data_IF_257540954754
#
_entry.id   IF_257540954754
#
_cell.length_a   1.000
_cell.length_b   1.000
_cell.length_c   1.000
_cell.angle_alpha   90.00
_cell.angle_beta   90.00
_cell.angle_gamma   90.00
#
_symmetry.space_group_name_H-M   'P 1'
#
loop_
_entity.id
_entity.type
_entity.pdbx_description
1 polymer ?
#
# COMPACT_ATOMS: atom_id res chain seq x y z
N UNK A 1 -45.94 49.86 -13.68
CA UNK A 1 -46.18 49.05 -14.81
C UNK A 1 -45.43 48.80 -15.94
N UNK A 2 -44.79 47.58 -15.74
CA UNK A 2 -44.95 46.44 -17.29
C UNK A 2 -44.51 46.63 -17.97
N UNK A 3 -43.74 45.65 -18.57
CA UNK A 3 -43.07 44.23 -18.43
C UNK A 3 -42.30 43.93 -19.91
N UNK A 4 -41.11 43.41 -19.36
CA UNK A 4 -40.40 42.34 -20.18
C UNK A 4 -39.23 42.04 -19.61
N UNK A 5 -39.06 40.49 -19.26
CA UNK A 5 -39.63 39.17 -20.46
C UNK A 5 -38.63 38.52 -20.80
N UNK A 6 -37.62 37.67 -19.83
CA UNK A 6 -36.87 36.40 -20.76
C UNK A 6 -36.86 35.90 -19.62
N UNK A 7 -37.15 33.97 -20.31
CA UNK A 7 -37.46 33.43 -19.78
C UNK A 7 -36.56 32.28 -19.29
N UNK A 8 -36.74 31.60 -18.22
CA UNK A 8 -36.22 31.02 -17.75
C UNK A 8 -37.03 29.78 -17.50
N UNK A 9 -36.12 28.75 -18.76
CA UNK A 9 -35.93 27.40 -18.65
C UNK A 9 -35.25 26.74 -17.79
N UNK A 10 -36.39 26.20 -16.75
CA UNK A 10 -36.21 25.72 -15.48
C UNK A 10 -36.30 23.86 -16.24
N UNK A 11 -35.03 23.15 -16.44
CA UNK A 11 -35.22 21.38 -16.56
C UNK A 11 -35.00 21.36 -15.54
N UNK A 12 -36.00 20.70 -14.56
CA UNK A 12 -36.03 19.99 -13.39
C UNK A 12 -35.40 18.07 -14.33
N UNK A 13 -34.47 17.85 -14.00
CA UNK A 13 -34.16 16.10 -14.23
C UNK A 13 -34.16 15.52 -12.88
N UNK A 14 -34.50 15.07 -11.99
CA UNK A 14 -34.83 14.00 -10.71
C UNK A 14 -33.71 13.22 -11.40
N UNK A 15 -33.08 12.89 -10.77
CA UNK A 15 -32.08 11.60 -10.59
C UNK A 15 -31.61 11.45 -8.87
N UNK A 16 -32.48 10.45 -7.99
CA UNK A 16 -32.58 10.40 -6.99
C UNK A 16 -31.51 9.48 -6.43
N UNK A 17 -31.12 9.26 -5.27
CA UNK A 17 -30.60 8.27 -4.59
C UNK A 17 -29.01 7.38 -5.19
N UNK A 18 -27.83 7.23 -4.37
CA UNK A 18 -27.23 6.02 -4.00
C UNK A 18 -26.30 5.85 -5.32
N UNK A 19 -25.21 6.19 -4.92
CA UNK A 19 -23.98 5.73 -4.62
C UNK A 19 -23.40 6.25 -4.03
N UNK A 20 -23.25 5.02 -3.29
CA UNK A 20 -22.68 5.74 -1.67
C UNK A 20 -20.71 5.57 -2.10
N UNK A 21 -20.25 6.31 -0.82
CA UNK A 21 -19.07 6.39 -0.81
C UNK A 21 -18.59 4.60 -0.31
N UNK A 22 -17.80 3.97 -1.19
CA UNK A 22 -17.50 3.13 -0.88
C UNK A 22 -16.10 3.37 -0.43
N UNK A 23 -16.13 3.28 1.05
CA UNK A 23 -15.19 3.02 1.89
C UNK A 23 -14.52 1.58 1.56
N UNK A 24 -13.21 1.62 1.00
CA UNK A 24 -12.81 0.11 0.96
C UNK A 24 -12.02 -0.01 1.89
N UNK A 25 -12.79 -0.86 2.90
CA UNK A 25 -12.26 -0.70 3.89
C UNK A 25 -11.41 -2.43 3.94
N UNK A 26 -10.30 -1.97 4.01
CA UNK A 26 -9.28 -3.33 3.21
C UNK A 26 -9.25 -4.13 4.88
N UNK A 27 -10.47 -5.11 4.89
CA UNK A 27 -9.88 -6.00 6.01
C UNK A 27 -8.59 -6.74 5.68
N UNK A 28 -7.86 -6.82 6.88
CA UNK A 28 -6.24 -7.22 6.53
C UNK A 28 -6.68 -8.65 6.59
N UNK A 29 -8.01 -9.57 6.58
CA UNK A 29 -8.41 -10.70 7.19
C UNK A 29 -8.41 -11.32 5.16
N UNK A 30 -8.88 -10.68 4.17
CA UNK A 30 -8.85 -11.38 2.71
C UNK A 30 -7.41 -11.63 2.34
N UNK A 31 -7.17 -12.83 2.47
CA UNK A 31 -6.04 -13.58 2.17
C UNK A 31 -6.60 -14.90 2.02
N UNK A 32 -7.74 -15.19 1.93
CA UNK A 32 -7.98 -16.94 1.56
C UNK A 32 -8.26 -17.02 0.35
N UNK A 33 -7.77 -17.27 -0.15
CA UNK A 33 -7.69 -17.75 -2.00
C UNK A 33 -8.72 -18.45 -2.13
N UNK A 34 -9.92 -17.99 -3.07
CA UNK A 34 -10.75 -18.75 -3.78
C UNK A 34 -10.58 -19.89 -4.26
N UNK A 35 -10.55 -21.16 -3.28
CA UNK A 35 -10.80 -22.51 -4.09
C UNK A 35 -12.18 -22.52 -3.82
N UNK A 36 -12.87 -22.20 -5.39
CA UNK A 36 -14.67 -22.90 -5.20
C UNK A 36 -14.41 -22.85 -6.79
N UNK A 37 -13.66 -23.37 -7.17
CA UNK A 37 -13.78 -24.48 -8.54
C UNK A 37 -13.06 -25.61 -8.99
N UNK A 38 -14.01 -26.83 -9.20
CA UNK A 38 -14.33 -28.12 -9.55
C UNK A 38 -13.70 -29.01 -8.16
N UNK A 39 -14.90 -29.43 -7.39
CA UNK A 39 -14.78 -30.47 -6.76
C UNK A 39 -15.26 -31.79 -7.50
N UNK A 40 -14.26 -31.98 -8.08
CA UNK A 40 -13.72 -33.56 -8.71
C UNK A 40 -13.73 -34.21 -7.19
N UNK A 41 -14.54 -35.44 -7.03
CA UNK A 41 -14.54 -36.55 -6.51
C UNK A 41 -12.89 -37.04 -6.65
N UNK A 42 -11.99 -36.89 -6.02
CA UNK A 42 -10.75 -37.16 -5.96
C UNK A 42 -11.23 -38.64 -4.88
N UNK A 43 -10.75 -40.00 -5.59
CA UNK A 43 -11.07 -41.19 -5.34
C UNK A 43 -10.96 -41.42 -3.94
N UNK A 44 -11.24 -41.74 -2.85
CA UNK A 44 -10.71 -42.47 -1.81
C UNK A 44 -9.92 -43.31 -2.02
N UNK A 45 -8.51 -42.64 -1.68
CA UNK A 45 -7.77 -43.73 -1.28
C UNK A 45 -7.04 -44.63 -0.06
N UNK A 46 -7.18 -45.97 -0.22
CA UNK A 46 -7.77 -46.88 0.55
C UNK A 46 -6.71 -46.21 2.05
N UNK A 47 -7.05 -46.70 3.44
CA UNK A 47 -5.69 -46.54 4.69
C UNK A 47 -5.09 -47.00 3.79
N UNK A 48 -3.74 -46.25 4.00
CA UNK A 48 -2.22 -46.62 3.77
C UNK A 48 -1.84 -47.63 4.65
N UNK A 49 -2.55 -48.90 4.97
CA UNK A 49 -1.96 -50.01 6.03
C UNK A 49 -0.41 -50.07 5.61
N UNK A 50 0.46 -49.78 6.15
CA UNK A 50 1.53 -50.29 5.70
C UNK A 50 1.71 -51.74 6.48
N UNK A 51 1.48 -52.64 5.41
CA UNK A 51 1.35 -54.43 5.96
C UNK A 51 2.83 -54.16 6.05
N UNK A 52 3.11 -54.03 7.80
CA UNK A 52 4.88 -54.34 7.74
C UNK A 52 5.34 -55.95 6.86
N UNK A 53 6.73 -55.94 6.28
CA UNK A 53 6.85 -57.26 5.61
C UNK A 53 6.94 -58.38 6.82
N UNK A 54 6.48 -59.97 6.47
CA UNK A 54 7.07 -60.43 7.60
C UNK A 54 8.19 -61.05 7.24
N UNK A 55 8.81 -61.06 8.47
CA UNK A 55 10.67 -61.59 8.34
C UNK A 55 11.53 -60.39 8.59
N UNK A 56 11.59 -60.26 10.40
CA UNK A 56 12.52 -59.61 10.39
C UNK A 56 12.56 -60.61 12.00
N UNK A 57 13.58 -61.27 12.16
CA UNK A 57 13.95 -62.19 13.66
C UNK A 57 14.33 -60.81 14.37
N UNK A 58 13.66 -60.22 15.41
CA UNK A 58 14.05 -59.48 15.88
C UNK A 58 15.39 -59.79 17.04
N UNK A 59 16.68 -60.03 16.27
CA UNK A 59 17.92 -60.23 17.68
C UNK A 59 17.78 -59.02 18.43
N UNK A 60 17.14 -59.58 20.07
CA UNK A 60 17.21 -58.82 20.85
C UNK A 60 18.32 -58.02 20.99
N UNK A 61 18.86 -57.06 20.87
CA UNK A 61 20.06 -55.80 21.02
C UNK A 61 20.26 -54.87 20.31
N UNK A 62 19.33 -54.31 18.99
CA UNK A 62 20.10 -53.41 18.18
C UNK A 62 18.44 -52.70 17.43
N UNK A 63 17.15 -52.71 18.72
CA UNK A 63 15.87 -52.21 18.54
C UNK A 63 16.04 -50.67 19.13
N UNK A 64 16.68 -50.79 20.26
CA UNK A 64 16.66 -49.31 20.79
C UNK A 64 17.26 -48.26 19.88
N UNK A 65 18.62 -48.34 19.00
CA UNK A 65 18.83 -47.25 18.15
C UNK A 65 17.87 -46.96 17.16
N UNK A 66 17.18 -47.81 16.35
CA UNK A 66 15.98 -47.69 15.01
C UNK A 66 15.22 -47.07 15.95
N UNK A 67 14.57 -47.18 16.71
CA UNK A 67 13.40 -46.56 17.37
C UNK A 67 13.91 -44.81 17.90
N UNK A 68 15.39 -44.72 18.31
CA UNK A 68 15.50 -43.38 18.14
C UNK A 68 16.03 -42.60 16.82
N UNK A 69 16.56 -43.11 16.04
CA UNK A 69 16.43 -42.52 14.47
C UNK A 69 15.38 -41.79 13.93
N UNK A 70 13.80 -42.56 13.99
CA UNK A 70 12.52 -42.40 13.52
C UNK A 70 12.26 -41.06 14.59
N UNK A 71 12.81 -41.05 15.65
CA UNK A 71 12.11 -40.33 17.01
C UNK A 71 12.89 -38.84 15.92
N UNK A 72 14.05 -38.99 16.22
CA UNK A 72 14.70 -37.76 15.62
C UNK A 72 14.59 -37.42 14.59
N UNK A 73 14.63 -38.12 13.53
CA UNK A 73 13.94 -37.67 12.21
C UNK A 73 12.32 -37.05 12.34
N UNK A 74 11.76 -37.27 13.03
CA UNK A 74 10.22 -37.12 13.15
C UNK A 74 10.69 -35.28 14.09
N UNK A 75 11.45 -35.60 14.64
CA UNK A 75 11.49 -34.13 15.45
C UNK A 75 12.24 -33.34 14.64
N UNK A 76 13.20 -33.46 13.85
CA UNK A 76 14.09 -32.62 12.90
C UNK A 76 13.27 -32.24 11.37
N UNK A 77 12.25 -33.00 11.41
CA UNK A 77 11.02 -32.46 10.29
C UNK A 77 9.82 -31.64 10.46
N UNK A 78 9.81 -31.81 12.35
CA UNK A 78 8.58 -30.99 13.07
C UNK A 78 9.48 -29.63 13.30
N UNK A 79 10.80 -29.49 13.41
CA UNK A 79 11.35 -28.14 13.81
C UNK A 79 11.32 -27.63 12.61
N UNK A 80 11.83 -28.06 11.07
CA UNK A 80 12.15 -27.52 9.59
C UNK A 80 10.78 -27.20 9.28
N UNK A 81 9.82 -27.61 10.20
CA UNK A 81 8.68 -27.21 9.26
C UNK A 81 8.37 -25.74 9.86
N UNK A 82 8.41 -25.98 11.15
CA UNK A 82 8.37 -24.76 12.26
C UNK A 82 9.28 -23.42 11.81
N UNK A 83 10.24 -23.71 11.60
CA UNK A 83 11.18 -23.00 11.27
C UNK A 83 10.85 -21.95 9.61
N UNK A 84 10.21 -22.88 8.72
CA UNK A 84 10.19 -22.24 7.55
C UNK A 84 8.66 -21.49 7.31
N UNK A 85 7.73 -22.00 8.74
CA UNK A 85 6.36 -20.95 8.52
C UNK A 85 6.87 -19.97 9.73
N UNK A 86 7.74 -19.41 10.41
CA UNK A 86 8.17 -18.66 11.28
C UNK A 86 8.85 -17.27 10.37
N UNK A 87 9.99 -17.44 9.26
CA UNK A 87 10.07 -16.73 8.14
C UNK A 87 9.49 -16.46 7.34
N UNK A 88 8.37 -17.50 7.09
CA UNK A 88 7.82 -16.91 5.93
C UNK A 88 6.53 -15.79 6.11
N UNK A 89 6.58 -15.90 7.96
CA UNK A 89 5.85 -14.89 8.59
C UNK A 89 6.66 -13.48 8.32
N UNK A 90 7.95 -13.42 9.32
CA UNK A 90 8.81 -12.44 9.07
C UNK A 90 8.93 -11.96 8.00
N UNK A 91 9.26 -12.43 6.71
CA UNK A 91 9.10 -11.55 5.07
C UNK A 91 8.02 -11.13 4.84
N UNK A 92 6.88 -11.57 5.06
CA UNK A 92 5.14 -10.94 5.13
C UNK A 92 5.21 -9.81 5.91
N UNK A 93 5.61 -9.90 7.24
CA UNK A 93 5.63 -8.33 7.84
C UNK A 93 6.45 -7.41 7.65
N UNK A 94 7.60 -7.58 6.97
CA UNK A 94 8.63 -6.86 6.45
C UNK A 94 8.08 -6.14 5.10
N UNK A 95 7.26 -6.77 4.17
CA UNK A 95 6.83 -6.74 2.59
C UNK A 95 5.83 -5.16 3.82
N UNK A 96 4.89 -5.98 4.10
CA UNK A 96 3.81 -4.92 5.12
C UNK A 96 4.10 -3.93 5.16
N UNK A 97 5.34 -3.67 6.71
CA UNK A 97 5.57 -2.23 6.52
C UNK A 97 6.12 -1.50 5.71
N UNK A 98 6.88 -2.23 4.85
CA UNK A 98 7.80 -1.08 3.64
C UNK A 98 6.50 -0.85 2.74
N UNK A 99 5.31 -1.73 2.46
CA UNK A 99 3.96 -0.88 1.89
C UNK A 99 3.37 -0.22 2.22
N UNK A 100 3.35 -0.36 3.43
CA UNK A 100 2.47 1.39 4.08
C UNK A 100 3.06 2.16 4.35
N UNK A 101 5.32 2.30 4.61
CA UNK A 101 5.46 3.38 4.26
C UNK A 101 5.59 4.06 3.05
N UNK A 102 5.81 2.98 2.02
CA UNK A 102 5.32 3.58 0.59
C UNK A 102 4.13 4.17 0.06
N UNK A 103 2.79 3.55 1.09
CA UNK A 103 1.66 4.15 0.57
C UNK A 103 1.34 5.68 1.50
N UNK A 104 1.89 5.64 2.58
CA UNK A 104 1.89 6.79 3.38
C UNK A 104 2.70 8.25 2.48
N UNK A 105 3.77 8.07 2.46
CA UNK A 105 4.69 8.60 1.32
C UNK A 105 4.13 9.18 0.35
N UNK A 106 3.12 8.46 -1.11
CA UNK A 106 1.93 8.80 -1.72
C UNK A 106 1.16 9.61 -1.52
N UNK A 107 0.71 9.28 -0.51
CA UNK A 107 -0.72 10.03 -0.27
C UNK A 107 -0.24 11.46 0.37
N UNK A 108 0.62 11.44 1.44
CA UNK A 108 1.58 12.90 1.25
C UNK A 108 1.99 13.86 0.41
N UNK A 109 2.70 12.98 -0.79
CA UNK A 109 2.88 13.54 -2.24
C UNK A 109 1.40 14.29 -2.84
N UNK A 110 0.28 13.04 -2.74
CA UNK A 110 -0.56 13.42 -3.35
C UNK A 110 -1.41 14.32 -3.11
N UNK A 111 -1.47 14.78 -1.22
CA UNK A 111 -2.18 15.76 -1.40
C UNK A 111 -1.15 16.83 -1.17
N UNK A 112 -0.05 17.11 -1.69
CA UNK A 112 0.90 18.38 -1.51
C UNK A 112 0.49 18.67 -3.45
N UNK A 113 0.31 17.25 -4.20
CA UNK A 113 0.22 17.58 -5.53
C UNK A 113 -1.02 18.53 -6.00
N UNK A 114 -2.25 18.17 -4.67
CA UNK A 114 -3.28 19.03 -4.72
C UNK A 114 -3.57 20.29 -4.27
N UNK A 115 -2.68 20.12 -3.34
CA UNK A 115 -2.73 21.52 -3.00
C UNK A 115 -1.74 22.49 -3.56
N UNK A 116 -0.80 22.21 -4.34
CA UNK A 116 -0.16 22.83 -5.38
C UNK A 116 -0.82 23.37 -6.86
N UNK A 117 -2.36 22.92 -6.74
CA UNK A 117 -2.69 22.97 -8.05
C UNK A 117 -3.57 24.69 -7.71
N UNK A 118 -4.43 25.10 -9.08
CA UNK A 118 -4.86 26.55 -9.18
C UNK A 118 -3.92 27.26 -8.99
N UNK A 119 -4.14 28.45 -8.02
CA UNK A 119 -3.17 29.20 -7.97
C UNK A 119 -1.84 29.34 -7.30
N UNK A 120 -1.77 28.27 -6.78
CA UNK A 120 -0.52 27.48 -6.25
C UNK A 120 0.67 27.02 -7.02
N UNK A 121 0.22 26.40 -8.14
CA UNK A 121 0.75 25.87 -9.35
C UNK A 121 1.92 26.98 -9.81
N UNK A 122 1.70 28.27 -9.87
CA UNK A 122 2.57 29.09 -10.23
C UNK A 122 4.29 29.17 -8.80
N UNK A 123 3.82 28.58 -7.95
CA UNK A 123 4.90 28.21 -6.91
C UNK A 123 5.85 27.38 -7.35
N UNK A 124 5.47 26.36 -8.06
CA UNK A 124 5.83 25.07 -8.42
C UNK A 124 7.15 25.71 -9.18
N UNK A 125 7.18 26.59 -10.26
CA UNK A 125 8.14 26.61 -11.07
C UNK A 125 9.50 27.05 -10.35
N UNK A 126 9.67 27.29 -8.96
CA UNK A 126 10.42 27.75 -7.91
C UNK A 126 10.91 26.95 -6.84
N UNK A 127 12.09 27.11 -6.54
CA UNK A 127 12.86 26.64 -5.24
C UNK A 127 11.78 27.15 -4.14
N UNK A 128 11.73 25.98 -3.41
CA UNK A 128 11.32 26.56 -2.17
C UNK A 128 11.68 27.26 -1.31
N UNK A 129 12.71 27.50 -1.22
CA UNK A 129 13.48 28.87 -0.38
C UNK A 129 13.30 30.23 -1.24
N UNK A 130 12.79 30.45 -2.27
CA UNK A 130 12.19 31.59 -3.26
C UNK A 130 10.62 32.08 -2.72
N UNK A 131 10.02 31.14 -2.52
CA UNK A 131 8.42 31.47 -2.21
C UNK A 131 7.94 32.48 -1.80
N UNK A 132 8.91 32.94 -0.84
CA UNK A 132 8.35 33.95 0.08
C UNK A 132 9.05 34.83 -0.87
N UNK A 133 9.62 35.70 -1.42
CA UNK A 133 10.13 36.91 -2.01
C UNK A 133 9.63 36.69 -3.54
N UNK A 134 8.29 35.75 -4.03
CA UNK A 134 8.06 35.84 -5.26
C UNK A 134 6.64 36.80 -5.43
N UNK A 135 7.11 38.26 -6.02
CA UNK A 135 5.90 38.83 -6.11
C UNK A 135 4.91 38.40 -7.29
N UNK A 136 5.34 37.45 -8.36
CA UNK A 136 4.80 37.00 -9.68
C UNK A 136 3.23 36.39 -8.90
N UNK A 137 3.80 35.40 -8.00
CA UNK A 137 2.19 34.40 -7.98
C UNK A 137 1.75 35.54 -6.70
N UNK A 138 0.89 36.51 -7.41
CA UNK A 138 0.02 37.16 -6.16
C UNK A 138 -1.08 36.59 -5.62
N UNK A 139 -1.51 35.95 -6.23
CA UNK A 139 -2.42 35.00 -5.72
C UNK A 139 -2.06 33.27 -4.60
N UNK A 140 -0.84 33.49 -4.61
CA UNK A 140 -0.57 31.96 -4.45
C UNK A 140 -0.19 32.59 -2.82
N UNK A 141 -0.14 31.49 -1.91
CA UNK A 141 -0.16 31.47 -0.61
C UNK A 141 0.49 30.51 -0.12
N UNK A 142 2.05 31.10 -0.17
CA UNK A 142 3.54 29.64 -0.07
C UNK A 142 3.07 28.96 1.54
N UNK A 143 2.55 29.17 2.72
CA UNK A 143 2.29 28.72 3.84
C UNK A 143 1.38 27.51 3.27
N UNK A 144 0.19 27.51 2.28
CA UNK A 144 -0.69 26.26 2.20
C UNK A 144 0.04 25.44 2.08
N UNK A 145 1.43 25.15 1.22
CA UNK A 145 2.43 24.25 0.72
C UNK A 145 3.33 23.78 1.41
N UNK A 146 3.52 24.55 3.08
CA UNK A 146 4.64 24.13 3.87
C UNK A 146 4.24 22.98 4.55
N UNK A 147 2.89 22.77 5.07
CA UNK A 147 2.55 21.83 5.51
C UNK A 147 0.86 20.99 5.10
N UNK A 148 0.14 20.00 5.69
CA UNK A 148 -0.30 19.44 5.43
C UNK A 148 -0.62 18.23 6.12
N UNK A 149 -1.61 17.60 5.96
CA UNK A 149 -2.02 16.12 6.27
C UNK A 149 -2.69 15.22 4.98
N UNK A 150 -2.43 13.87 5.12
CA UNK A 150 -2.49 12.68 4.65
C UNK A 150 -2.99 11.23 5.11
N UNK A 151 -3.79 10.79 4.79
CA UNK A 151 -4.40 9.59 5.77
C UNK A 151 -4.05 9.85 7.28
N UNK A 152 -4.18 11.06 8.13
CA UNK A 152 -4.04 11.04 9.40
C UNK A 152 -2.45 11.34 9.52
N UNK A 153 -1.63 11.14 8.68
CA UNK A 153 -0.67 11.79 9.24
C UNK A 153 -0.25 13.14 8.68
N UNK A 154 0.57 13.64 9.54
CA UNK A 154 0.65 15.23 9.43
C UNK A 154 2.53 15.58 8.70
N UNK A 155 2.25 16.19 7.47
CA UNK A 155 3.82 16.47 6.39
C UNK A 155 4.14 17.49 7.05
N UNK A 156 5.37 18.00 6.43
CA UNK A 156 5.94 19.25 6.74
C UNK A 156 7.02 19.10 5.27
N UNK A 157 6.75 20.18 4.18
CA UNK A 157 7.78 20.63 3.52
C UNK A 157 9.43 20.71 3.73
N UNK A 158 10.21 20.03 3.35
CA UNK A 158 11.59 20.42 3.82
C UNK A 158 12.34 20.83 2.67
N UNK A 159 12.01 20.39 1.36
CA UNK A 159 12.37 21.33 0.11
C UNK A 159 11.69 21.02 -1.02
N UNK A 160 11.45 21.95 -1.97
CA UNK A 160 11.07 21.79 -3.83
C UNK A 160 11.85 21.86 -4.10
N UNK A 161 12.69 21.24 -5.53
CA UNK A 161 13.11 21.84 -6.08
C UNK A 161 12.65 21.07 -7.50
N UNK A 162 12.14 22.58 -8.46
CA UNK A 162 11.77 22.20 -9.65
C UNK A 162 13.31 21.78 -10.73
N UNK A 163 12.54 20.42 -11.62
CA UNK A 163 13.71 20.53 -12.85
C UNK A 163 12.95 20.96 -13.82
N UNK A 164 13.25 20.32 -15.28
CA UNK A 164 12.76 20.78 -16.67
C UNK A 164 11.20 20.32 -16.21
N UNK A 165 10.82 19.01 -16.20
CA UNK A 165 9.76 18.33 -16.05
C UNK A 165 8.99 17.55 -15.07
N UNK A 166 10.00 17.28 -14.21
CA UNK A 166 9.88 16.54 -12.79
C UNK A 166 10.80 17.87 -11.70
N UNK A 167 10.15 17.60 -11.18
CA UNK A 167 10.78 18.06 -9.25
C UNK A 167 10.89 17.33 -8.66
N UNK A 168 11.92 17.48 -7.64
CA UNK A 168 12.52 16.66 -6.14
C UNK A 168 11.06 17.22 -4.94
N UNK A 169 10.65 16.71 -4.76
CA UNK A 169 10.09 16.79 -3.28
C UNK A 169 10.32 15.78 -1.98
N UNK A 170 10.85 17.10 -1.35
CA UNK A 170 10.92 16.07 0.58
C UNK A 170 10.26 17.06 1.33
N UNK A 171 10.31 15.93 1.79
CA UNK A 171 8.74 16.00 2.72
C UNK A 171 8.86 15.44 4.14
N UNK A 172 8.94 15.71 5.06
CA UNK A 172 9.02 15.46 6.65
C UNK A 172 7.68 15.08 7.35
N UNK A 173 7.47 13.24 6.96
CA UNK A 173 6.09 12.96 7.51
C UNK A 173 6.11 12.50 9.36
N UNK A 174 5.57 13.25 9.93
CA UNK A 174 4.86 11.91 11.01
C UNK A 174 5.24 10.52 11.33
N UNK A 175 6.09 10.22 12.00
CA UNK A 175 6.24 8.79 12.62
C UNK A 175 7.06 7.94 11.49
N UNK A 176 7.38 8.67 10.06
CA UNK A 176 7.77 8.12 8.86
C UNK A 176 9.50 8.69 8.79
N UNK A 177 9.33 9.99 9.23
CA UNK A 177 10.74 10.96 9.09
C UNK A 177 10.30 11.10 7.35
N UNK A 178 12.04 11.72 7.31
CA UNK A 178 12.34 12.32 6.10
C UNK A 178 12.30 11.45 4.77
N UNK A 179 11.12 12.03 3.67
CA UNK A 179 11.30 11.17 2.62
C UNK A 179 11.37 11.92 1.47
N UNK A 180 11.88 11.81 0.54
CA UNK A 180 12.35 12.24 -1.15
C UNK A 180 11.34 11.34 -1.98
N UNK A 181 10.67 12.20 -3.34
CA UNK A 181 10.39 11.61 -3.73
C UNK A 181 9.59 12.61 -5.26
N UNK A 182 10.13 12.23 -6.58
CA UNK A 182 10.33 12.71 -7.71
C UNK A 182 8.67 13.14 -8.23
N UNK A 183 8.27 14.34 -8.52
CA UNK A 183 7.25 14.96 -9.01
C UNK A 183 7.21 15.24 -10.46
N UNK A 184 6.30 14.69 -11.49
CA UNK A 184 6.12 15.36 -12.47
C UNK A 184 5.35 16.19 -12.85
N UNK A 185 4.91 17.08 -13.22
CA UNK A 185 3.67 18.46 -13.08
C UNK A 185 3.63 17.94 -14.92
N UNK A 186 2.50 17.98 -14.97
CA UNK A 186 1.97 18.29 -16.67
C UNK A 186 0.91 19.90 -16.53
N UNK A 187 0.26 20.23 -17.70
CA UNK A 187 -0.68 21.25 -17.80
C UNK A 187 -1.99 20.61 -17.23
N UNK A 188 -1.94 19.26 -17.00
CA UNK A 188 -3.23 18.17 -16.70
C UNK A 188 -3.11 17.98 -15.31
N UNK A 189 -2.28 18.78 -14.71
CA UNK A 189 -1.74 18.35 -13.07
C UNK A 189 -0.64 17.66 -12.67
N UNK A 190 -0.30 17.70 -11.55
CA UNK A 190 0.81 17.00 -11.06
C UNK A 190 0.74 15.33 -10.41
N UNK A 191 1.57 14.60 -11.13
CA UNK A 191 1.76 13.32 -11.25
C UNK A 191 3.19 12.80 -10.68
N UNK A 192 3.02 11.70 -9.69
CA UNK A 192 4.55 11.14 -9.09
C UNK A 192 4.68 10.17 -10.36
N UNK A 193 6.27 10.61 -10.29
CA UNK A 193 7.29 10.04 -11.55
C UNK A 193 8.27 8.96 -10.40
N UNK A 194 7.29 7.68 -10.29
CA UNK A 194 7.96 6.79 -9.29
C UNK A 194 8.69 7.06 -7.99
N UNK A 195 8.86 6.06 -7.03
CA UNK A 195 10.18 5.88 -5.73
C UNK A 195 11.52 5.76 -6.73
N UNK A 196 12.47 6.11 -6.39
CA UNK A 196 13.51 5.31 -6.50
C UNK A 196 13.91 3.70 -5.36
#
# INVERSE_FOLDING_TARGET
MSSSGSSSTINSRAGASDKGCGVSDQDPASFAGNASDVVKPIATMPPFVARPPAGWEVSSGFALPAALTLSALLLISSLSLQTLAMHQQQRGRQRWHTATQQDAVRSAAMDFAQRASGAEACLLAWPSEQWSQLAACGAADPQALRSGQADGLAWILKRWQPGQSIGRLSLHIAELGSAAIDLAWSEAGVQQVGLP
#
